data_IF_899169285197
#
_entry.id   IF_899169285197
#
_cell.length_a   1.000
_cell.length_b   1.000
_cell.length_c   1.000
_cell.angle_alpha   90.00
_cell.angle_beta   90.00
_cell.angle_gamma   90.00
#
_symmetry.space_group_name_H-M   'P 1'
#
loop_
_entity.id
_entity.type
_entity.pdbx_description
1 polymer ?
#
# COMPACT_ATOMS: atom_id res chain seq x y z
N UNK A 1 17.83 16.08 25.62
CA UNK A 1 17.13 16.25 24.38
C UNK A 1 16.01 17.11 24.23
N UNK A 2 16.53 17.51 22.61
CA UNK A 2 15.53 18.41 22.60
C UNK A 2 14.73 18.49 22.11
N UNK A 3 13.37 18.75 22.52
CA UNK A 3 11.87 18.68 22.03
C UNK A 3 11.59 18.26 20.59
N UNK A 4 11.41 17.55 19.98
CA UNK A 4 11.16 17.44 18.51
C UNK A 4 10.22 18.00 18.67
N UNK A 5 10.01 19.38 17.75
CA UNK A 5 8.63 20.30 17.47
C UNK A 5 7.69 19.12 16.90
N UNK A 6 6.32 19.59 16.70
CA UNK A 6 5.44 18.81 15.97
C UNK A 6 5.94 19.16 14.48
N UNK A 7 5.51 17.73 13.84
CA UNK A 7 5.64 18.03 12.22
C UNK A 7 4.99 19.34 11.67
N UNK A 8 5.48 19.99 10.63
CA UNK A 8 5.03 21.12 10.00
C UNK A 8 3.49 20.48 9.81
N UNK A 9 2.08 21.40 9.38
CA UNK A 9 0.85 21.26 8.61
C UNK A 9 1.17 21.60 7.01
N UNK A 10 0.69 20.15 6.85
CA UNK A 10 0.74 20.68 5.00
C UNK A 10 -0.74 20.90 4.74
N UNK A 11 -1.45 22.01 4.25
CA UNK A 11 -2.43 22.37 4.16
C UNK A 11 -3.03 22.34 2.65
N UNK A 12 -3.89 22.01 2.25
CA UNK A 12 -4.62 21.76 0.83
C UNK A 12 -5.51 22.54 1.09
N UNK A 13 -6.59 22.98 -0.32
CA UNK A 13 -7.44 23.78 -0.98
C UNK A 13 -8.49 22.62 -1.68
N UNK A 14 -9.58 22.68 -1.69
CA UNK A 14 -10.34 22.00 -2.58
C UNK A 14 -11.81 22.92 -2.44
N UNK A 15 -12.76 23.00 -3.27
CA UNK A 15 -13.91 23.54 -3.54
C UNK A 15 -14.08 24.78 -2.44
N UNK A 16 -12.33 25.52 -2.19
CA UNK A 16 -12.77 26.98 -1.65
C UNK A 16 -12.46 26.55 0.14
N UNK A 17 -12.38 25.28 0.03
CA UNK A 17 -12.17 25.28 1.82
C UNK A 17 -10.94 24.41 1.93
N UNK A 18 -10.42 25.33 3.04
CA UNK A 18 -8.58 24.45 3.87
C UNK A 18 -8.83 23.41 4.00
N UNK A 19 -8.22 22.22 4.09
CA UNK A 19 -8.09 21.44 4.93
C UNK A 19 -6.59 21.15 5.47
N UNK A 20 -6.71 20.34 6.23
CA UNK A 20 -4.60 20.04 7.10
C UNK A 20 -4.91 18.26 6.70
N UNK A 21 -3.27 18.18 6.17
CA UNK A 21 -3.18 17.21 5.33
C UNK A 21 -2.15 16.40 6.33
N UNK A 22 -2.19 16.91 7.59
CA UNK A 22 -1.09 16.12 8.47
C UNK A 22 -1.24 14.47 8.56
N UNK A 23 -2.51 13.88 8.80
CA UNK A 23 -2.70 12.55 8.62
C UNK A 23 -2.01 11.93 7.45
N UNK A 24 -1.94 12.98 6.38
CA UNK A 24 -1.79 11.90 4.94
C UNK A 24 -0.57 12.53 4.68
N UNK A 25 0.17 13.64 5.22
CA UNK A 25 1.44 13.78 4.49
C UNK A 25 2.35 13.12 3.69
N UNK A 26 2.41 12.70 3.09
CA UNK A 26 3.18 12.03 2.06
C UNK A 26 4.55 11.87 2.59
N UNK A 27 5.24 13.00 2.78
CA UNK A 27 7.07 12.60 3.20
C UNK A 27 6.45 11.96 4.67
N UNK A 28 5.57 12.17 5.84
CA UNK A 28 5.65 11.82 7.14
C UNK A 28 5.61 9.82 6.55
N UNK A 29 4.69 9.53 5.78
CA UNK A 29 4.27 8.34 5.63
C UNK A 29 5.93 7.56 5.16
N UNK A 30 6.39 8.67 4.36
CA UNK A 30 8.02 7.46 3.35
C UNK A 30 8.65 7.33 4.52
N UNK A 31 8.53 8.54 5.62
CA UNK A 31 9.45 8.06 6.79
C UNK A 31 9.01 7.35 7.74
N UNK A 32 7.99 6.93 7.60
CA UNK A 32 7.38 6.00 8.91
C UNK A 32 7.76 4.31 7.99
N UNK A 33 7.84 4.72 6.73
CA UNK A 33 7.53 3.37 5.90
C UNK A 33 9.18 2.40 5.98
N UNK A 34 9.82 3.81 5.74
CA UNK A 34 11.54 3.63 5.84
C UNK A 34 11.65 3.33 7.00
N UNK A 35 11.51 3.81 8.24
CA UNK A 35 11.85 3.69 9.92
C UNK A 35 11.39 1.85 9.77
N UNK A 36 9.88 1.44 9.67
CA UNK A 36 9.34 0.27 9.64
C UNK A 36 10.55 -0.78 8.90
N UNK A 37 11.17 -0.47 7.78
CA UNK A 37 11.91 -1.24 7.03
C UNK A 37 13.25 -1.55 7.85
N UNK A 38 13.91 -0.58 8.56
CA UNK A 38 14.65 -0.28 9.34
C UNK A 38 14.91 -1.16 10.60
N UNK A 39 13.24 -1.38 11.33
CA UNK A 39 12.91 -1.12 12.73
C UNK A 39 12.71 -2.91 12.66
N UNK A 40 11.66 -3.16 11.93
CA UNK A 40 11.04 -4.63 11.85
C UNK A 40 11.13 -5.55 10.84
N UNK A 41 11.23 -5.04 9.42
CA UNK A 41 11.93 -6.28 8.08
C UNK A 41 13.10 -6.63 7.84
N UNK A 42 14.02 -5.46 8.18
CA UNK A 42 15.63 -5.56 8.23
C UNK A 42 16.42 -4.54 9.25
N UNK A 43 16.20 -5.67 10.72
CA UNK A 43 16.99 -4.34 11.76
C UNK A 43 18.55 -4.41 11.22
N UNK A 44 19.34 -5.29 10.62
CA UNK A 44 20.63 -5.61 10.49
C UNK A 44 21.00 -4.44 9.73
N UNK A 45 19.98 -4.04 8.03
CA UNK A 45 20.17 -2.47 7.54
C UNK A 45 20.63 -1.34 8.79
N UNK A 46 19.72 -1.14 9.56
CA UNK A 46 20.66 -0.32 11.32
C UNK A 46 21.43 -0.04 11.30
N UNK A 47 22.04 -1.52 11.47
CA UNK A 47 23.50 -1.70 12.29
C UNK A 47 24.53 -1.09 11.40
N UNK A 48 24.47 -2.21 9.93
CA UNK A 48 26.12 -2.08 9.23
C UNK A 48 25.62 -1.55 7.65
N UNK A 49 24.33 -1.03 7.31
CA UNK A 49 24.45 -0.08 6.00
C UNK A 49 23.84 1.61 6.31
N UNK A 50 23.21 1.72 7.44
CA UNK A 50 22.47 3.07 7.78
C UNK A 50 21.53 3.11 6.49
N UNK A 51 21.28 4.36 6.69
CA UNK A 51 20.20 5.30 6.21
C UNK A 51 20.82 5.11 4.27
N UNK A 52 21.73 4.95 3.65
CA UNK A 52 22.08 4.99 2.54
C UNK A 52 21.59 3.45 2.06
N UNK A 53 21.09 2.45 2.65
CA UNK A 53 20.35 1.21 1.65
C UNK A 53 19.14 1.14 1.32
N UNK A 54 18.24 2.23 1.78
CA UNK A 54 16.73 1.93 1.67
C UNK A 54 17.00 3.80 0.86
N UNK A 55 16.59 3.48 -0.30
CA UNK A 55 15.65 4.67 -0.84
C UNK A 55 13.95 4.67 -1.04
N UNK A 56 13.68 6.05 -0.46
CA UNK A 56 12.21 6.31 -0.17
C UNK A 56 11.88 7.65 -0.75
N UNK A 57 11.10 7.85 -1.85
CA UNK A 57 10.98 8.90 -1.87
C UNK A 57 9.53 9.32 -2.38
N UNK A 58 8.98 10.34 -2.91
CA UNK A 58 7.45 11.25 -3.35
C UNK A 58 7.62 11.27 -5.06
N UNK A 59 6.50 10.72 -5.41
CA UNK A 59 5.96 10.96 -6.75
C UNK A 59 4.66 11.69 -6.93
N UNK A 60 4.71 13.07 -7.56
CA UNK A 60 3.28 13.55 -7.92
C UNK A 60 3.09 14.08 -9.58
N UNK A 61 2.61 13.01 -10.04
CA UNK A 61 2.62 12.73 -11.60
C UNK A 61 1.36 14.29 -12.32
N UNK A 62 0.97 14.59 -11.30
CA UNK A 62 -0.10 16.32 -11.90
C UNK A 62 0.46 17.26 -11.65
N UNK A 63 1.53 17.33 -10.20
CA UNK A 63 1.62 18.73 -9.55
C UNK A 63 3.70 19.25 -9.91
N UNK A 64 3.32 20.11 -10.56
CA UNK A 64 4.68 20.70 -11.37
C UNK A 64 5.53 21.02 -9.87
N UNK A 65 7.04 20.78 -10.05
CA UNK A 65 8.01 20.62 -9.11
C UNK A 65 8.24 21.27 -8.13
N UNK A 66 8.00 22.83 -9.12
CA UNK A 66 8.28 23.81 -7.96
C UNK A 66 7.41 23.85 -6.81
N UNK A 67 6.12 23.72 -7.23
CA UNK A 67 4.75 23.57 -6.43
C UNK A 67 5.13 22.71 -4.92
N UNK A 68 5.53 21.65 -5.75
CA UNK A 68 5.84 20.34 -4.83
C UNK A 68 7.00 20.97 -3.63
N UNK A 69 7.83 21.35 -3.98
CA UNK A 69 9.25 21.81 -3.85
C UNK A 69 8.54 23.27 -2.11
N UNK A 70 7.91 24.06 -2.87
CA UNK A 70 7.06 25.22 -1.97
C UNK A 70 6.13 24.37 -1.04
N UNK A 71 5.52 23.34 -0.95
CA UNK A 71 4.55 22.59 -0.30
C UNK A 71 5.49 21.37 0.61
N UNK A 72 6.19 20.75 0.22
CA UNK A 72 6.77 19.94 1.18
C UNK A 72 8.44 20.09 1.79
N UNK A 73 8.64 20.91 1.36
CA UNK A 73 10.17 21.71 1.83
C UNK A 73 10.15 21.88 3.08
N UNK A 74 8.97 22.61 3.74
CA UNK A 74 9.32 22.46 5.41
C UNK A 74 9.33 21.14 6.17
N UNK A 75 8.24 20.38 5.27
CA UNK A 75 8.37 18.96 5.79
C UNK A 75 9.88 18.18 5.32
N UNK A 76 10.34 17.79 4.39
CA UNK A 76 11.49 17.89 3.96
C UNK A 76 12.65 18.08 5.67
N UNK A 77 12.62 19.01 5.21
CA UNK A 77 13.72 19.85 5.91
C UNK A 77 13.71 19.59 7.66
N UNK A 78 12.06 19.59 8.22
CA UNK A 78 11.75 19.05 9.30
C UNK A 78 12.62 17.82 9.61
N UNK A 79 12.63 16.84 8.84
CA UNK A 79 12.51 14.86 8.30
C UNK A 79 14.54 14.73 8.49
N UNK A 80 15.16 16.36 7.82
CA UNK A 80 16.43 16.11 7.17
C UNK A 80 16.50 15.64 6.33
N UNK A 81 15.67 15.31 5.49
CA UNK A 81 15.88 14.38 3.90
C UNK A 81 15.97 15.40 2.65
N UNK A 82 15.87 16.84 2.97
CA UNK A 82 16.63 17.80 2.10
C UNK A 82 18.32 17.87 1.96
N UNK A 83 18.71 16.87 2.76
CA UNK A 83 20.13 16.91 2.86
C UNK A 83 20.75 16.09 2.45
N UNK A 84 19.49 14.99 1.91
CA UNK A 84 20.25 13.84 1.21
C UNK A 84 19.14 13.40 -0.01
N UNK A 85 18.66 14.75 -0.61
CA UNK A 85 17.82 14.45 -2.08
C UNK A 85 17.65 12.92 -2.52
N UNK A 86 19.43 12.87 -2.78
CA UNK A 86 19.47 11.15 -3.69
C UNK A 86 18.53 9.75 -2.95
N UNK A 87 18.46 10.27 -1.49
CA UNK A 87 17.76 9.34 -0.71
C UNK A 87 16.12 9.21 -0.16
N UNK A 88 15.72 10.31 -1.01
CA UNK A 88 14.59 11.34 -0.54
C UNK A 88 14.19 11.79 -1.21
N UNK A 89 13.94 11.44 -2.73
CA UNK A 89 13.55 11.90 -4.47
C UNK A 89 11.79 12.64 -4.19
N UNK A 90 12.02 13.64 -4.77
CA UNK A 90 10.52 14.36 -4.79
C UNK A 90 10.40 14.73 -6.31
N UNK A 91 9.32 14.27 -7.18
CA UNK A 91 9.68 14.46 -8.33
C UNK A 91 8.32 14.33 -8.75
N UNK A 92 8.33 15.58 -9.69
CA UNK A 92 6.69 15.77 -10.17
C UNK A 92 6.45 15.65 -11.44
N UNK A 93 5.68 16.43 -11.92
CA UNK A 93 4.86 16.36 -13.38
C UNK A 93 6.47 16.53 -14.72
N UNK A 94 7.19 17.47 -14.31
CA UNK A 94 8.09 17.60 -15.33
C UNK A 94 9.20 16.37 -15.27
N UNK A 95 9.81 15.89 -14.49
CA UNK A 95 10.41 14.60 -14.44
C UNK A 95 10.30 13.62 -15.16
N UNK A 96 8.88 13.45 -14.63
CA UNK A 96 7.76 12.61 -15.87
C UNK A 96 8.23 12.79 -17.29
N UNK A 97 7.88 13.72 -17.59
CA UNK A 97 7.42 14.48 -18.62
C UNK A 97 8.64 14.03 -19.63
N UNK A 98 10.06 14.26 -18.81
CA UNK A 98 11.04 14.52 -19.60
C UNK A 98 11.54 12.90 -19.44
N UNK A 99 10.59 11.50 -18.78
CA UNK A 99 11.45 10.64 -18.84
C UNK A 99 12.67 10.86 -17.95
N UNK A 100 12.93 11.41 -17.01
CA UNK A 100 14.26 11.93 -16.09
C UNK A 100 14.39 10.89 -15.12
N UNK A 101 14.42 9.56 -15.44
CA UNK A 101 14.78 8.34 -14.28
C UNK A 101 15.69 8.49 -12.94
N UNK A 102 16.94 9.43 -13.44
CA UNK A 102 17.82 9.77 -12.34
C UNK A 102 17.42 10.40 -11.37
N UNK A 103 16.37 11.11 -11.41
CA UNK A 103 15.87 12.19 -10.86
C UNK A 103 14.82 11.32 -10.39
N UNK A 104 13.75 10.82 -10.61
CA UNK A 104 12.68 9.96 -10.00
C UNK A 104 13.37 8.85 -8.90
N UNK A 105 13.73 8.17 -9.40
CA UNK A 105 15.00 6.39 -9.00
C UNK A 105 16.90 6.77 -8.68
N UNK A 106 16.82 7.85 -8.49
CA UNK A 106 18.40 8.45 -8.62
C UNK A 106 19.29 7.29 -8.58
N UNK A 107 18.79 6.26 -7.83
CA UNK A 107 19.52 4.75 -7.30
C UNK A 107 19.30 3.80 -8.10
N UNK A 108 18.19 4.27 -9.15
CA UNK A 108 17.58 2.87 -9.99
C UNK A 108 18.56 2.49 -10.87
N UNK A 109 19.44 3.07 -11.36
CA UNK A 109 19.73 2.25 -12.65
C UNK A 109 21.36 1.81 -12.35
N UNK A 110 21.65 1.39 -10.52
CA UNK A 110 22.79 0.78 -10.28
C UNK A 110 22.40 -0.79 -10.37
N UNK A 111 23.45 -1.15 -11.16
CA UNK A 111 23.48 -2.67 -11.50
C UNK A 111 24.09 -3.46 -9.51
N UNK A 112 25.02 -2.73 -8.92
CA UNK A 112 25.34 -3.27 -7.66
C UNK A 112 24.89 -2.29 -6.46
N UNK A 113 24.50 -3.08 -5.33
CA UNK A 113 24.69 -2.63 -4.24
C UNK A 113 25.75 -2.41 -3.39
N UNK A 114 26.66 -1.36 -2.87
CA UNK A 114 27.14 -1.48 -1.60
C UNK A 114 27.23 -1.31 -0.44
N UNK A 115 25.45 -0.97 -0.26
CA UNK A 115 25.18 -0.45 1.24
C UNK A 115 24.48 -2.08 1.71
N UNK A 116 24.19 -2.99 0.77
CA UNK A 116 22.85 -4.39 1.01
C UNK A 116 23.94 -5.06 0.56
N UNK A 117 24.26 -6.39 2.34
CA UNK A 117 24.92 -7.24 1.65
C UNK A 117 24.15 -8.57 1.31
N UNK A 118 24.56 -9.68 0.65
CA UNK A 118 23.46 -10.78 0.57
C UNK A 118 22.06 -11.02 1.55
N UNK A 119 22.88 -11.51 2.95
CA UNK A 119 22.18 -11.41 3.91
C UNK A 119 20.58 -10.66 4.26
N UNK A 120 21.65 -9.18 4.09
CA UNK A 120 20.56 -8.49 4.42
C UNK A 120 19.39 -8.28 3.15
N UNK A 121 19.59 -8.71 1.57
CA UNK A 121 18.60 -8.65 1.01
C UNK A 121 17.93 -9.61 0.90
N UNK A 122 18.29 -10.69 1.51
CA UNK A 122 17.49 -12.24 1.55
C UNK A 122 16.79 -11.75 2.97
N UNK A 123 17.09 -11.35 4.01
CA UNK A 123 15.61 -11.21 5.02
C UNK A 123 14.97 -10.09 4.47
N UNK A 124 15.01 -9.00 3.32
CA UNK A 124 14.16 -8.21 2.88
C UNK A 124 13.06 -8.98 1.86
N UNK A 125 13.53 -9.82 1.30
CA UNK A 125 13.31 -10.90 0.00
C UNK A 125 12.28 -11.72 1.02
N UNK A 126 12.67 -12.58 2.09
CA UNK A 126 11.68 -13.27 3.26
C UNK A 126 10.47 -12.78 3.50
N UNK A 127 10.10 -11.46 3.34
CA UNK A 127 9.25 -10.28 3.68
C UNK A 127 8.14 -10.31 2.09
N UNK A 128 8.90 -10.18 1.21
CA UNK A 128 7.86 -9.99 -0.45
C UNK A 128 7.82 -11.48 -0.43
N UNK A 129 8.30 -12.63 -0.21
CA UNK A 129 7.49 -13.65 -0.65
C UNK A 129 6.22 -13.88 0.51
N UNK A 130 5.67 -14.24 -0.45
CA UNK A 130 4.09 -14.65 -0.20
C UNK A 130 4.20 -16.30 0.94
N UNK A 131 3.43 -16.11 2.67
CA UNK A 131 3.19 -16.77 2.87
C UNK A 131 2.85 -18.17 2.27
N UNK A 132 2.90 -19.23 2.28
CA UNK A 132 2.36 -20.36 1.98
C UNK A 132 0.50 -20.75 1.84
N UNK A 133 0.43 -20.30 3.53
CA UNK A 133 -1.17 -19.68 4.19
C UNK A 133 -1.72 -18.88 3.14
N UNK A 134 -1.22 -17.86 2.84
CA UNK A 134 -1.85 -16.60 1.93
C UNK A 134 -1.78 -17.42 0.63
N UNK A 135 -0.97 -18.29 -0.51
CA UNK A 135 -1.03 -18.43 -1.43
C UNK A 135 -2.01 -19.89 -1.41
N UNK A 136 -2.15 -20.04 -0.33
CA UNK A 136 -3.60 -21.26 0.04
C UNK A 136 -4.93 -20.79 -0.16
N UNK A 137 -4.68 -19.59 0.86
CA UNK A 137 -5.91 -18.80 0.84
C UNK A 137 -6.41 -18.00 -0.55
N UNK A 138 -5.37 -18.09 -1.95
CA UNK A 138 -6.30 -17.48 -2.62
C UNK A 138 -6.26 -18.83 -4.34
N UNK A 139 -6.46 -20.03 -3.42
CA UNK A 139 -7.05 -20.92 -3.97
C UNK A 139 -8.47 -20.55 -3.97
N UNK A 140 -9.43 -21.23 -5.70
CA UNK A 140 -10.67 -21.15 -5.63
C UNK A 140 -11.46 -21.57 -4.33
N UNK A 141 -11.89 -21.10 -3.68
CA UNK A 141 -12.77 -21.70 -2.48
C UNK A 141 -13.68 -23.06 -2.85
N UNK A 142 -13.64 -23.40 -2.39
CA UNK A 142 -14.46 -24.69 -3.14
C UNK A 142 -15.48 -25.03 -1.82
N UNK A 143 -16.46 -25.10 -1.91
CA UNK A 143 -17.76 -25.53 -1.69
C UNK A 143 -18.04 -26.72 -1.12
N UNK A 144 -17.95 -26.94 0.12
CA UNK A 144 -18.79 -28.04 0.63
C UNK A 144 -19.47 -28.93 0.20
N UNK A 145 -20.20 -30.29 0.39
CA UNK A 145 -21.11 -30.54 0.28
C UNK A 145 -22.41 -30.26 0.88
N UNK A 146 -22.62 -29.62 2.42
CA UNK A 146 -23.49 -29.04 2.42
C UNK A 146 -23.76 -27.68 1.91
N UNK A 147 -22.99 -26.79 1.37
CA UNK A 147 -23.05 -25.83 0.91
C UNK A 147 -23.39 -25.71 -0.36
N UNK A 148 -22.68 -26.83 -1.22
CA UNK A 148 -23.48 -27.10 -2.55
C UNK A 148 -24.40 -27.25 -2.50
N UNK A 149 -25.51 -27.97 -1.59
CA UNK A 149 -26.82 -28.10 -1.60
C UNK A 149 -27.42 -26.93 -1.10
N UNK A 150 -27.23 -26.16 -0.32
CA UNK A 150 -27.48 -24.11 -0.15
C UNK A 150 -27.63 -24.34 -1.51
N UNK A 151 -26.55 -24.15 -2.28
CA UNK A 151 -26.21 -23.07 -3.18
C UNK A 151 -27.98 -23.84 -4.70
N UNK A 152 -27.24 -24.98 -4.78
CA UNK A 152 -28.45 -25.89 -6.07
C UNK A 152 -29.81 -25.88 -5.46
N UNK A 153 -29.95 -25.74 -4.14
CA UNK A 153 -31.81 -26.40 -3.87
C UNK A 153 -32.52 -24.98 -4.21
N UNK A 154 -33.67 -25.24 -5.37
CA UNK A 154 -34.60 -24.68 -5.86
C UNK A 154 -35.64 -24.15 -4.56
N UNK A 155 -36.06 -22.74 -4.27
CA UNK A 155 -36.95 -22.15 -3.52
C UNK A 155 -38.15 -21.87 -4.35
N UNK A 156 -39.56 -22.26 -3.32
CA UNK A 156 -40.37 -22.19 -4.00
C UNK A 156 -41.21 -21.20 -4.40
N UNK A 157 -40.66 -20.11 -3.66
CA UNK A 157 -40.83 -18.13 -3.42
C UNK A 157 -39.49 -18.00 -3.34
N UNK A 158 -38.96 -16.70 -4.26
CA UNK A 158 -38.27 -15.90 -5.00
C UNK A 158 -37.05 -15.27 -3.33
N UNK A 159 -37.66 -15.79 -2.41
CA UNK A 159 -36.75 -15.40 -1.02
C UNK A 159 -36.58 -16.34 -0.48
N UNK A 160 -35.08 -16.13 0.13
CA UNK A 160 -34.75 -17.29 0.43
C UNK A 160 -33.08 -16.27 1.71
N UNK A 161 -34.01 -17.14 3.02
CA UNK A 161 -33.29 -16.77 3.90
C UNK A 161 -31.51 -17.99 4.48
N UNK A 162 -30.60 -17.26 4.49
CA UNK A 162 -29.33 -18.55 4.95
C UNK A 162 -28.95 -17.60 6.55
N UNK A 163 -29.22 -18.85 7.35
CA UNK A 163 -28.57 -18.91 8.90
C UNK A 163 -27.53 -19.31 9.21
N UNK A 164 -26.43 -19.23 10.17
CA UNK A 164 -25.65 -20.08 10.68
C UNK A 164 -24.62 -18.91 11.36
N UNK A 165 -23.47 -19.68 12.33
CA UNK A 165 -22.76 -18.82 12.88
C UNK A 165 -21.65 -18.75 12.39
N UNK A 166 -20.85 -17.42 12.53
CA UNK A 166 -20.09 -17.22 11.92
C UNK A 166 -18.87 -17.67 11.65
N UNK A 167 -18.20 -17.38 10.57
CA UNK A 167 -17.17 -18.30 9.51
C UNK A 167 -18.11 -19.72 9.10
N UNK A 168 -19.32 -20.10 8.99
CA UNK A 168 -20.08 -20.68 8.35
C UNK A 168 -19.88 -20.87 7.00
N UNK A 169 -19.13 -19.73 6.61
CA UNK A 169 -19.23 -19.92 4.86
C UNK A 169 -20.46 -18.87 4.11
N UNK A 170 -21.62 -18.48 4.80
CA UNK A 170 -22.61 -17.83 4.03
C UNK A 170 -22.01 -16.99 3.37
N UNK A 171 -21.57 -16.13 2.94
CA UNK A 171 -21.18 -15.07 2.27
C UNK A 171 -21.10 -15.75 1.02
N UNK A 172 -19.83 -16.70 1.26
CA UNK A 172 -20.07 -17.69 0.25
C UNK A 172 -21.05 -18.38 -0.52
N UNK A 173 -21.53 -18.78 0.37
CA UNK A 173 -22.83 -19.67 -0.38
C UNK A 173 -24.28 -18.82 -1.06
N UNK A 174 -23.98 -17.40 -0.28
CA UNK A 174 -24.92 -16.66 -1.16
C UNK A 174 -24.04 -16.12 -2.39
N UNK A 175 -23.14 -15.55 -2.28
CA UNK A 175 -22.43 -15.10 -3.78
C UNK A 175 -22.14 -16.39 -5.02
N UNK A 176 -21.95 -17.61 -4.72
CA UNK A 176 -22.01 -19.35 -5.36
C UNK A 176 -23.49 -18.63 -5.70
N UNK A 177 -24.40 -18.59 -5.13
CA UNK A 177 -25.79 -18.82 -5.59
C UNK A 177 -26.60 -17.64 -6.40
N UNK A 178 -25.87 -16.58 -5.85
CA UNK A 178 -26.17 -15.41 -7.00
C UNK A 178 -25.51 -15.44 -8.21
N UNK A 179 -24.19 -15.86 -8.54
CA UNK A 179 -23.85 -16.48 -9.60
C UNK A 179 -24.37 -17.36 -10.33
N UNK A 180 -24.76 -18.36 -9.86
CA UNK A 180 -25.56 -19.53 -10.54
C UNK A 180 -26.88 -18.91 -11.00
N UNK A 181 -27.40 -18.24 -10.24
CA UNK A 181 -28.67 -17.52 -10.73
C UNK A 181 -28.64 -16.66 -11.63
N UNK A 182 -27.73 -15.99 -12.00
CA UNK A 182 -27.43 -14.73 -13.00
C UNK A 182 -27.07 -15.49 -14.43
N UNK A 183 -26.12 -16.97 -14.15
CA UNK A 183 -26.06 -17.68 -15.22
C UNK A 183 -27.53 -17.83 -16.16
N UNK A 184 -28.78 -18.08 -15.21
CA UNK A 184 -29.65 -18.75 -15.56
C UNK A 184 -30.70 -17.18 -15.90
N UNK A 185 -29.85 -16.04 -15.86
CA UNK A 185 -30.98 -14.78 -16.71
C UNK A 185 -32.02 -14.35 -15.65
N UNK A 186 -32.06 -14.77 -14.23
CA UNK A 186 -32.55 -13.68 -13.03
C UNK A 186 -32.73 -12.99 -13.07
N UNK A 187 -33.29 -11.95 -12.32
CA UNK A 187 -32.60 -11.05 -11.26
C UNK A 187 -31.85 -11.30 -9.64
N UNK A 188 -31.55 -11.14 -9.24
CA UNK A 188 -30.70 -11.21 -7.88
C UNK A 188 -30.36 -10.23 -7.49
N UNK A 189 -31.03 -9.88 -6.01
CA UNK A 189 -30.94 -8.63 -4.87
C UNK A 189 -30.37 -9.99 -3.83
N UNK A 190 -29.43 -9.18 -3.35
CA UNK A 190 -28.38 -10.09 -2.13
C UNK A 190 -28.68 -9.09 -1.34
N UNK A 191 -29.07 -9.03 -0.26
CA UNK A 191 -29.30 -8.09 1.05
C UNK A 191 -28.34 -9.11 2.35
N UNK A 192 -26.99 -8.72 2.89
CA UNK A 192 -26.69 -8.82 3.77
C UNK A 192 -26.69 -8.12 5.05
#
# INVERSE_FOLDING_TARGET
>A
MKSLGKAPLLWGESDGNRFSLQSQNPVEKVHIYRNEIFNIYCPRLKKDSGFAAVTAGVIFPFCPERKLFELLGPCLEYRGMDKYPKYSPVSGLESLTNGDISKIFPEGMRRNSFFMSPIQAMDLRNWLIEPDVSASQRKPIKLDKEQLVYVNTRTQSGYRRIRGPAGSGKSLVLAARASELLKKNNKVLVVT
#
